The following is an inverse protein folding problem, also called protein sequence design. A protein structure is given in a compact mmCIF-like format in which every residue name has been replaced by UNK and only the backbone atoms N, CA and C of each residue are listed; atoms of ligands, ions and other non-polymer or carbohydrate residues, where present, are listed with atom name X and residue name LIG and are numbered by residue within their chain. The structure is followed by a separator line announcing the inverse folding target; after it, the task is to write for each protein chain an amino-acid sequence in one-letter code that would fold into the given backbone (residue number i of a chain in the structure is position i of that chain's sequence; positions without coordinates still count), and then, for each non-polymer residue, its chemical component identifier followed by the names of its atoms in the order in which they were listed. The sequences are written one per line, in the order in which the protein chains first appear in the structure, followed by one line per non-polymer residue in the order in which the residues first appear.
data_IF_408562270827
#
_entry.id   IF_408562270827
#
_cell.length_a   1.000
_cell.length_b   1.000
_cell.length_c   1.000
_cell.angle_alpha   90.00
_cell.angle_beta   90.00
_cell.angle_gamma   90.00
#
_symmetry.space_group_name_H-M   'P 1'
#
loop_
_entity.id
_entity.type
_entity.pdbx_description
1 polymer ?
#
# COMPACT_ATOMS: atom_id res chain seq x y z
N UNK A 1 -3.11 41.19 -16.43
CA UNK A 1 -2.35 40.17 -16.78
C UNK A 1 -1.75 39.51 -15.72
N UNK A 2 -2.61 38.67 -15.24
CA UNK A 2 -2.15 37.51 -13.97
C UNK A 2 -0.67 36.90 -14.49
N UNK A 3 0.11 36.17 -13.55
CA UNK A 3 0.75 36.18 -13.30
C UNK A 3 0.62 34.30 -13.80
N UNK A 4 0.88 34.12 -15.16
CA UNK A 4 1.10 32.41 -15.54
C UNK A 4 2.33 32.01 -14.96
N UNK A 5 3.19 32.32 -14.77
CA UNK A 5 4.40 31.91 -13.51
C UNK A 5 4.14 30.95 -13.18
N UNK A 6 3.63 29.74 -13.36
CA UNK A 6 3.16 28.37 -12.07
C UNK A 6 4.65 28.37 -11.30
N UNK A 7 5.07 27.62 -9.84
CA UNK A 7 5.94 27.58 -9.44
C UNK A 7 7.23 27.08 -9.84
N UNK A 8 8.24 28.37 -9.98
CA UNK A 8 9.74 27.80 -10.98
C UNK A 8 10.40 26.32 -10.79
N UNK A 9 10.08 25.52 -9.88
CA UNK A 9 10.26 23.85 -9.95
C UNK A 9 9.23 23.35 -9.53
N UNK A 10 8.91 22.64 -10.11
CA UNK A 10 7.56 21.56 -9.68
C UNK A 10 8.23 20.59 -8.62
N UNK A 11 6.93 20.86 -7.80
CA UNK A 11 7.06 19.93 -6.49
C UNK A 11 6.89 18.50 -6.73
N UNK A 12 6.29 18.09 -8.04
CA UNK A 12 5.63 16.59 -7.98
C UNK A 12 7.14 15.40 -7.82
N UNK A 13 6.99 14.62 -7.40
CA UNK A 13 8.32 13.42 -6.63
C UNK A 13 8.46 12.98 -8.28
N UNK A 14 9.72 12.40 -9.07
CA UNK A 14 10.17 11.82 -9.56
C UNK A 14 9.91 9.98 -8.69
N UNK A 15 10.48 9.77 -7.70
CA UNK A 15 10.87 8.88 -7.29
C UNK A 15 9.85 8.13 -6.74
N UNK A 16 8.90 8.79 -6.15
CA UNK A 16 7.11 8.35 -5.85
C UNK A 16 6.56 7.54 -6.90
N UNK A 17 6.90 8.44 -8.30
CA UNK A 17 6.09 7.66 -9.28
C UNK A 17 6.69 6.57 -10.49
N UNK A 18 7.96 6.42 -9.61
CA UNK A 18 8.59 4.98 -9.82
C UNK A 18 8.22 3.85 -8.96
N UNK A 19 7.94 4.05 -8.00
CA UNK A 19 7.35 3.07 -6.84
C UNK A 19 6.39 2.57 -6.97
N UNK A 20 5.25 3.79 -7.73
CA UNK A 20 4.12 3.28 -7.84
C UNK A 20 3.88 2.69 -9.27
N UNK A 21 4.95 2.46 -9.86
CA UNK A 21 4.93 2.05 -11.10
C UNK A 21 5.34 0.41 -10.90
N UNK A 22 6.27 0.37 -10.00
CA UNK A 22 6.85 -0.50 -9.37
C UNK A 22 5.86 -1.66 -9.12
N UNK A 23 5.32 -1.27 -8.24
CA UNK A 23 3.61 -1.73 -7.40
C UNK A 23 2.50 -1.88 -8.19
N UNK A 24 2.42 -1.34 -9.09
CA UNK A 24 1.63 -1.24 -10.29
C UNK A 24 1.64 -2.34 -10.84
N UNK A 25 3.24 -2.58 -10.75
CA UNK A 25 3.45 -4.15 -11.61
C UNK A 25 3.94 -5.73 -10.79
N UNK A 26 4.03 -5.34 -9.26
CA UNK A 26 4.09 -6.20 -8.76
C UNK A 26 2.94 -6.71 -7.97
N UNK A 27 2.07 -5.81 -7.81
CA UNK A 27 0.68 -6.36 -7.20
C UNK A 27 -0.08 -7.40 -7.95
N UNK A 28 -0.32 -7.18 -9.21
CA UNK A 28 -0.75 -8.25 -10.04
C UNK A 28 -0.08 -9.78 -10.18
N UNK A 29 1.23 -9.45 -9.91
CA UNK A 29 1.74 -10.62 -9.87
C UNK A 29 1.70 -11.65 -8.49
N UNK A 30 1.79 -10.67 -7.41
CA UNK A 30 1.69 -11.28 -5.53
C UNK A 30 0.31 -11.87 -5.88
N UNK A 31 -0.98 -11.15 -6.46
CA UNK A 31 -2.24 -11.63 -6.21
C UNK A 31 -2.34 -13.14 -7.18
N UNK A 32 -1.82 -12.98 -8.47
CA UNK A 32 -1.83 -14.07 -9.15
C UNK A 32 -1.13 -15.63 -8.39
N UNK A 33 -0.15 -15.21 -7.97
CA UNK A 33 0.35 -15.93 -7.33
C UNK A 33 -0.19 -17.13 -5.87
N UNK A 34 -1.19 -15.99 -5.22
CA UNK A 34 -1.14 -16.11 -3.46
C UNK A 34 -2.95 -16.77 -4.25
N UNK A 35 -3.20 -16.15 -5.39
CA UNK A 35 -4.79 -16.71 -5.08
C UNK A 35 -4.38 -18.20 -6.75
N UNK A 36 -3.82 -18.50 -6.68
CA UNK A 36 -3.12 -19.64 -7.81
C UNK A 36 -2.90 -20.65 -6.53
N UNK A 37 -2.05 -20.35 -5.13
CA UNK A 37 -1.46 -21.07 -4.54
C UNK A 37 -2.54 -21.05 -3.37
N UNK A 38 -3.82 -20.38 -3.12
CA UNK A 38 -4.78 -20.53 -2.11
C UNK A 38 -5.75 -21.47 -2.66
N UNK A 39 -5.83 -21.68 -4.04
CA UNK A 39 -6.64 -23.03 -4.86
C UNK A 39 -5.67 -24.14 -4.63
N UNK A 40 -4.76 -24.52 -4.34
CA UNK A 40 -3.76 -25.81 -4.24
C UNK A 40 -3.70 -26.25 -2.86
N UNK A 41 -3.12 -25.39 -2.06
CA UNK A 41 -2.30 -25.31 -0.77
C UNK A 41 -3.48 -26.20 0.11
N UNK A 42 -4.81 -25.98 0.07
CA UNK A 42 -5.76 -26.85 1.10
C UNK A 42 -5.84 -27.82 0.70
N UNK A 43 -5.12 -28.54 -0.46
CA UNK A 43 -5.17 -30.06 -0.99
C UNK A 43 -3.84 -30.79 0.11
N UNK A 44 -2.85 -29.57 0.12
CA UNK A 44 -1.34 -30.47 0.96
C UNK A 44 -1.42 -29.85 2.26
N UNK A 45 -2.01 -28.93 2.58
CA UNK A 45 -2.17 -28.55 4.06
C UNK A 45 -3.46 -28.66 5.09
N UNK A 46 -3.38 -29.02 6.11
CA UNK A 46 -4.41 -29.11 7.05
C UNK A 46 -5.07 -27.29 7.39
N UNK A 47 -5.68 -26.84 6.04
CA UNK A 47 -6.17 -25.69 6.13
C UNK A 47 -7.26 -25.42 7.31
N UNK A 48 -7.30 -24.49 8.26
CA UNK A 48 -8.96 -24.54 9.31
C UNK A 48 -9.80 -23.72 8.15
N UNK A 49 -11.01 -24.19 8.32
CA UNK A 49 -12.41 -24.02 7.66
C UNK A 49 -12.60 -22.89 7.44
N UNK A 50 -13.59 -22.18 6.77
CA UNK A 50 -13.07 -20.85 5.80
C UNK A 50 -12.17 -19.70 5.83
N UNK A 51 -10.76 -20.11 6.26
CA UNK A 51 -9.49 -19.38 6.19
C UNK A 51 -9.15 -19.21 5.20
N UNK A 52 -9.01 -20.41 4.01
CA UNK A 52 -8.24 -20.48 2.70
C UNK A 52 -9.52 -19.26 2.25
N UNK A 53 -10.86 -19.17 2.15
CA UNK A 53 -11.47 -18.65 1.37
C UNK A 53 -11.66 -16.99 2.19
N UNK A 54 -11.41 -16.34 3.38
CA UNK A 54 -11.18 -15.16 3.65
C UNK A 54 -9.89 -14.86 3.00
N UNK A 55 -8.65 -15.60 3.27
CA UNK A 55 -7.24 -15.19 2.43
C UNK A 55 -8.20 -14.63 0.62
N UNK A 56 -8.39 -16.21 0.08
CA UNK A 56 -8.84 -15.62 -0.91
C UNK A 56 -9.42 -14.38 -1.37
N UNK A 57 -10.85 -14.13 -0.50
CA UNK A 57 -11.54 -12.99 -0.89
C UNK A 57 -10.16 -11.64 -0.52
N UNK A 58 -9.82 -11.39 0.43
CA UNK A 58 -9.41 -10.71 1.11
C UNK A 58 -7.63 -10.07 -0.05
N UNK A 59 -7.26 -11.49 -0.76
CA UNK A 59 -6.70 -11.19 -1.88
C UNK A 59 -7.06 -10.74 -2.90
N UNK A 60 -8.92 -10.89 -3.66
CA UNK A 60 -9.45 -10.54 -4.30
C UNK A 60 -9.59 -8.92 -4.38
N UNK A 61 -9.43 -8.62 -3.27
CA UNK A 61 -10.49 -7.41 -3.05
C UNK A 61 -9.26 -6.25 -2.72
N UNK A 62 -8.08 -6.69 -2.28
CA UNK A 62 -6.90 -6.25 -2.84
C UNK A 62 -6.89 -5.71 -3.91
N UNK A 63 -6.57 -6.06 -5.25
CA UNK A 63 -6.30 -5.97 -6.45
C UNK A 63 -7.05 -4.34 -6.39
N UNK A 64 -8.65 -4.37 -6.40
CA UNK A 64 -9.03 -3.21 -6.91
C UNK A 64 -8.64 -1.74 -6.69
N UNK A 65 -8.51 -1.69 -4.98
CA UNK A 65 -8.15 -1.48 -3.58
C UNK A 65 -6.47 -0.40 -4.00
N UNK A 66 -5.81 -1.16 -4.64
CA UNK A 66 -4.43 -1.28 -5.11
C UNK A 66 -4.74 -0.36 -6.71
N UNK A 67 -5.67 -0.62 -7.59
CA UNK A 67 -5.76 0.25 -8.35
C UNK A 67 -5.91 1.70 -8.20
N UNK A 68 -7.16 1.64 -7.13
CA UNK A 68 -7.68 2.87 -6.66
C UNK A 68 -6.50 3.71 -6.02
N UNK A 69 -5.36 3.53 -5.13
CA UNK A 69 -4.65 3.78 -4.25
C UNK A 69 -3.72 4.09 -5.44
N UNK A 70 -3.00 3.07 -5.92
CA UNK A 70 -2.11 3.75 -7.27
C UNK A 70 -2.72 4.83 -8.36
N UNK A 71 -3.54 4.99 -8.65
CA UNK A 71 -4.26 6.06 -9.48
C UNK A 71 -4.29 7.14 -8.60
N UNK A 72 -4.61 6.99 -6.94
CA UNK A 72 -5.04 8.85 -6.34
C UNK A 72 -3.55 9.01 -6.15
N UNK A 73 -2.71 8.34 -6.08
CA UNK A 73 -1.22 8.40 -5.88
C UNK A 73 -0.33 9.18 -6.97
N UNK A 74 -0.64 8.42 -8.15
CA UNK A 74 0.01 9.00 -9.72
C UNK A 74 -0.61 10.44 -9.86
N UNK A 75 -2.19 10.87 -9.78
CA UNK A 75 -2.69 12.05 -10.27
C UNK A 75 -2.32 13.01 -8.97
N UNK A 76 -2.88 12.70 -7.76
CA UNK A 76 -2.12 13.94 -6.30
C UNK A 76 -0.46 14.03 -6.85
N UNK A 77 0.56 13.28 -6.89
CA UNK A 77 1.60 13.75 -7.88
C UNK A 77 1.86 14.33 -8.93
N UNK A 78 1.01 14.51 -9.62
CA UNK A 78 1.21 15.07 -10.90
C UNK A 78 0.32 16.33 -10.93
N UNK A 79 -0.42 16.26 -10.46
CA UNK A 79 -1.36 17.53 -10.02
C UNK A 79 -1.00 18.37 -9.27
N UNK A 80 0.19 18.05 -8.17
CA UNK A 80 0.79 18.60 -6.96
C UNK A 80 -0.47 18.93 -5.75
N UNK A 81 -1.61 18.13 -5.71
CA UNK A 81 -2.99 17.80 -4.62
C UNK A 81 -2.75 17.01 -3.73
N UNK A 82 -2.66 17.62 -2.38
CA UNK A 82 -2.86 17.25 -0.74
C UNK A 82 -3.51 16.45 -0.56
N UNK A 83 -4.99 16.90 -1.05
CA UNK A 83 -6.57 15.76 -0.90
C UNK A 83 -6.17 14.35 -1.38
N UNK A 84 -5.72 14.32 -3.03
CA UNK A 84 -5.32 12.88 -3.71
C UNK A 84 -4.24 12.48 -2.62
N UNK A 85 -2.99 13.13 -2.63
CA UNK A 85 -2.26 12.26 -1.58
C UNK A 85 -2.36 12.03 -0.13
N UNK A 86 -3.67 12.75 -0.02
CA UNK A 86 -4.07 12.01 1.59
C UNK A 86 -5.07 10.96 1.26
N UNK A 87 -5.61 10.68 0.33
CA UNK A 87 -6.55 9.65 -0.22
C UNK A 87 -5.76 8.45 -0.31
N UNK A 88 -4.48 8.68 -1.08
CA UNK A 88 -3.59 7.82 -1.30
C UNK A 88 -3.44 7.00 0.03
N UNK A 89 -2.26 8.09 0.65
CA UNK A 89 -1.79 7.92 2.09
C UNK A 89 -2.46 6.90 2.87
N UNK A 90 -4.42 7.18 2.82
CA UNK A 90 -5.53 6.66 3.73
C UNK A 90 -5.38 5.18 3.20
N UNK A 91 -5.70 5.16 1.73
CA UNK A 91 -5.62 3.28 1.10
C UNK A 91 -4.13 2.68 1.40
N UNK A 92 -3.00 3.32 1.95
CA UNK A 92 -2.30 2.94 2.15
C UNK A 92 -1.78 1.98 3.08
N UNK A 93 -2.79 2.05 4.53
CA UNK A 93 -3.45 1.44 4.99
C UNK A 93 -3.89 0.26 5.09
N UNK A 94 -5.07 0.15 4.31
CA UNK A 94 -4.72 -1.13 3.92
C UNK A 94 -4.03 -2.25 2.92
N UNK A 95 -3.36 -1.71 1.88
CA UNK A 95 -1.96 -1.90 1.78
C UNK A 95 -1.29 -2.82 2.45
N UNK A 96 -0.93 -1.72 3.84
CA UNK A 96 0.27 -2.49 4.72
C UNK A 96 -0.55 -3.63 5.44
N UNK A 97 -1.86 -3.41 5.64
CA UNK A 97 -2.22 -4.30 6.11
C UNK A 97 -2.37 -5.72 5.76
N UNK A 98 -2.76 -5.71 4.40
CA UNK A 98 -2.53 -6.73 3.63
C UNK A 98 -1.77 -7.45 3.23
N UNK A 99 -0.46 -6.62 2.79
CA UNK A 99 0.94 -7.27 2.63
C UNK A 99 1.52 -7.85 3.40
N UNK A 100 1.29 -7.10 4.84
CA UNK A 100 1.61 -7.20 5.87
C UNK A 100 0.89 -9.00 6.50
N UNK A 101 -0.19 -8.70 6.75
CA UNK A 101 -0.62 -10.07 6.67
C UNK A 101 -0.46 -11.33 5.95
N UNK A 102 -0.30 -11.24 4.68
CA UNK A 102 0.10 -12.24 3.69
C UNK A 102 2.14 -12.62 4.04
N UNK A 103 2.63 -11.37 4.46
CA UNK A 103 3.65 -11.74 4.87
C UNK A 103 4.13 -12.48 6.10
N UNK A 104 3.19 -12.28 7.55
CA UNK A 104 3.55 -12.46 8.55
C UNK A 104 3.06 -13.48 8.85
N UNK A 105 1.47 -13.04 9.10
CA UNK A 105 0.58 -13.92 9.61
C UNK A 105 -0.23 -14.90 9.02
N UNK A 106 -0.09 -15.13 6.98
CA UNK A 106 -0.63 -16.48 6.49
C UNK A 106 -0.79 -18.00 7.54
N UNK A 107 -1.58 -18.41 7.24
CA UNK A 107 -1.62 -19.56 8.22
C UNK A 107 -0.73 -20.64 7.32
N UNK A 108 -0.44 -21.10 6.36
CA UNK A 108 0.61 -21.55 5.98
C UNK A 108 1.62 -20.69 4.92
N UNK A 109 2.53 -20.34 5.42
CA UNK A 109 3.60 -19.60 4.69
C UNK A 109 4.32 -20.38 3.50
N UNK A 110 4.59 -20.39 2.27
CA UNK A 110 5.70 -20.48 1.62
C UNK A 110 6.47 -19.35 1.41
N UNK A 111 7.62 -19.63 1.13
CA UNK A 111 8.73 -18.72 0.69
C UNK A 111 8.59 -17.82 -0.47
N UNK A 112 8.14 -18.09 -1.76
CA UNK A 112 7.60 -17.22 -2.52
C UNK A 112 6.72 -16.30 -1.80
N UNK A 113 5.83 -16.62 -1.42
CA UNK A 113 4.65 -15.58 -1.23
C UNK A 113 5.13 -14.53 -0.15
N UNK A 114 5.39 -15.33 1.21
CA UNK A 114 6.52 -14.01 2.21
C UNK A 114 7.54 -13.47 1.29
N UNK A 115 8.37 -13.93 0.21
CA UNK A 115 9.18 -12.84 -0.34
C UNK A 115 8.37 -11.70 -1.44
N UNK A 116 6.96 -12.12 -1.98
CA UNK A 116 6.71 -11.10 -2.62
C UNK A 116 5.89 -10.19 -1.65
N UNK A 117 5.11 -10.79 -0.96
CA UNK A 117 4.38 -10.10 0.01
C UNK A 117 5.58 -9.37 0.90
N UNK A 118 6.56 -9.05 1.40
CA UNK A 118 7.37 -8.71 1.67
C UNK A 118 8.09 -7.45 0.70
N UNK A 119 8.39 -7.87 -0.54
CA UNK A 119 8.62 -6.58 -1.36
C UNK A 119 7.51 -6.23 -1.66
N UNK A 120 6.23 -5.88 -1.46
CA UNK A 120 4.98 -5.15 -1.73
C UNK A 120 4.68 -4.38 -1.25
N UNK A 121 5.53 -5.01 0.45
CA UNK A 121 5.35 -4.15 2.05
C UNK A 121 6.11 -2.98 1.98
N UNK A 122 7.62 -2.93 1.15
CA UNK A 122 8.94 -2.49 1.67
C UNK A 122 8.15 -1.37 0.53
N UNK A 123 8.24 -1.74 -0.41
CA UNK A 123 7.07 -0.61 -1.79
C UNK A 123 6.38 0.52 -0.86
N UNK A 124 5.35 -0.77 -0.21
CA UNK A 124 3.90 0.21 0.19
C UNK A 124 4.47 1.14 1.25
N UNK A 125 5.60 0.88 2.20
CA UNK A 125 6.51 1.86 3.21
C UNK A 125 7.36 3.13 2.81
N UNK A 126 7.95 2.88 1.66
CA UNK A 126 8.46 3.48 0.94
C UNK A 126 7.88 4.77 0.29
N UNK A 127 6.21 3.97 -0.59
CA UNK A 127 5.53 5.19 -1.42
C UNK A 127 4.96 5.94 0.11
N UNK A 128 4.68 5.59 1.24
CA UNK A 128 4.04 6.03 1.96
C UNK A 128 5.04 7.49 2.62
N UNK A 129 6.09 6.59 3.10
CA UNK A 129 7.04 8.15 3.25
C UNK A 129 7.55 8.93 2.21
N UNK A 130 7.38 8.52 0.98
CA UNK A 130 7.98 9.58 0.19
C UNK A 130 6.14 10.30 -0.54
N UNK A 131 4.96 9.76 0.02
CA UNK A 131 3.89 10.26 -0.25
C UNK A 131 3.75 11.17 1.21
N UNK A 132 4.01 10.83 1.96
CA UNK A 132 3.41 12.11 2.78
C UNK A 132 4.25 12.71 2.88
N UNK A 133 5.80 13.03 2.35
CA UNK A 133 6.84 14.25 2.37
C UNK A 133 6.43 15.60 1.11
N UNK A 134 5.60 14.33 -0.14
CA UNK A 134 5.25 15.40 -1.13
C UNK A 134 3.83 15.95 -0.78
N UNK A 135 3.50 15.20 -0.59
CA UNK A 135 1.77 15.48 0.18
C UNK A 135 1.95 16.82 1.28
N UNK A 136 2.95 16.84 2.12
CA UNK A 136 3.25 17.64 2.92
C UNK A 136 3.70 18.88 2.49
N UNK A 137 3.81 19.28 0.90
CA UNK A 137 4.78 20.39 0.35
C UNK A 137 3.51 20.89 -0.56
N UNK A 138 2.39 19.68 -0.73
CA UNK A 138 1.50 20.03 -1.49
C UNK A 138 0.19 20.68 -0.88
N UNK A 139 0.56 21.01 0.18
CA UNK A 139 -0.50 21.33 1.69
C UNK A 139 -0.99 22.99 1.31
N UNK A 140 -1.74 23.48 1.00
CA UNK A 140 -1.98 24.96 0.87
C UNK A 140 -2.68 25.14 2.08
N UNK A 141 -3.34 24.45 2.76
CA UNK A 141 -3.61 24.85 4.29
C UNK A 141 -3.70 23.56 5.39
N UNK A 142 -4.24 24.10 6.73
CA UNK A 142 -3.86 23.34 7.56
C UNK A 142 -4.90 21.43 7.88
N UNK A 143 -5.75 22.02 7.12
CA UNK A 143 -6.55 20.81 7.15
C UNK A 143 -6.30 19.77 6.32
N UNK A 144 -5.46 20.07 4.60
CA UNK A 144 -4.69 19.20 3.79
C UNK A 144 -3.57 18.44 4.50
N UNK A 145 -2.74 19.20 5.99
CA UNK A 145 -1.56 19.12 6.47
C UNK A 145 -2.16 18.09 7.27
N UNK A 146 -3.25 18.25 7.75
CA UNK A 146 -4.07 17.20 8.86
C UNK A 146 -4.12 15.81 8.54
N UNK A 147 -4.52 16.21 6.89
CA UNK A 147 -5.56 14.92 6.49
C UNK A 147 -4.58 13.84 6.00
N UNK A 148 -3.01 14.71 5.57
CA UNK A 148 -1.61 14.36 5.26
C UNK A 148 -1.13 13.53 6.01
N UNK A 149 -1.01 14.14 7.35
CA UNK A 149 -0.24 13.52 8.35
C UNK A 149 -1.16 12.44 8.84
N UNK A 150 -2.60 12.25 9.31
CA UNK A 150 -3.12 11.30 9.47
C UNK A 150 -3.11 9.80 9.04
N UNK A 151 -3.13 10.00 7.54
CA UNK A 151 -2.96 9.07 6.60
C UNK A 151 -1.74 8.35 6.88
N UNK A 152 -0.73 9.04 6.71
CA UNK A 152 0.83 8.81 6.98
C UNK A 152 0.99 7.74 8.88
N UNK A 153 0.18 8.38 9.45
CA UNK A 153 0.77 8.65 10.74
C UNK A 153 -0.03 7.08 10.89
N UNK A 154 -1.52 6.75 10.48
CA UNK A 154 -2.48 5.27 10.51
C UNK A 154 -1.91 4.27 9.68
N UNK A 155 -0.95 4.42 8.33
CA UNK A 155 -0.01 3.38 7.78
C UNK A 155 1.16 3.16 8.39
N UNK A 156 1.50 3.73 9.46
CA UNK A 156 2.80 3.70 10.58
C UNK A 156 2.15 2.35 11.39
N UNK A 157 0.93 3.14 12.22
CA UNK A 157 0.41 2.52 12.92
C UNK A 157 -0.25 1.07 12.45
N UNK A 158 -0.27 0.90 11.54
CA UNK A 158 -1.10 -0.47 10.91
C UNK A 158 0.22 -1.55 10.66
N UNK A 159 1.65 -1.07 10.50
CA UNK A 159 2.57 -1.71 10.11
C UNK A 159 3.28 -2.09 11.99
N UNK A 160 2.92 -1.26 12.76
CA UNK A 160 3.41 -1.29 14.18
C UNK A 160 2.51 -2.35 14.64
N UNK A 161 0.86 -2.95 14.08
CA UNK A 161 0.13 -3.45 14.61
C UNK A 161 0.37 -5.06 14.30
N UNK A 162 1.01 -4.98 12.83
CA UNK A 162 1.62 -5.70 12.49
C UNK A 162 2.66 -6.70 13.31
N UNK A 163 3.71 -5.96 13.29
CA UNK A 163 4.60 -6.28 13.82
C UNK A 163 4.33 -6.55 15.90
N UNK A 164 3.55 -5.97 16.32
CA UNK A 164 3.16 -6.07 17.74
C UNK A 164 2.59 -7.94 17.66
N UNK A 165 1.75 -8.09 16.53
CA UNK A 165 0.82 -9.27 16.65
C UNK A 165 2.06 -10.61 16.21
N UNK A 166 3.33 -10.31 15.15
CA UNK A 166 4.07 -11.04 14.79
C UNK A 166 4.92 -11.57 15.91
N UNK A 167 5.46 -10.74 16.77
CA UNK A 167 6.01 -10.97 17.94
C UNK A 167 5.50 -11.54 19.24
N UNK A 168 4.08 -12.25 19.39
CA UNK A 168 3.67 -12.47 20.04
C UNK A 168 3.43 -14.31 19.92
N UNK A 169 4.10 -14.65 18.93
CA UNK A 169 3.89 -16.21 18.47
C UNK A 169 5.79 -16.37 18.59
N UNK A 170 6.76 -15.74 18.96
CA UNK A 170 7.90 -16.11 19.18
C UNK A 170 7.96 -16.27 20.47
#
# INVERSE_FOLDING_TARGET
MENLAGPAFPRSSLRLQVLLYLEGCLTPVLALVVLLLLMVKPYFHRYPPGVALGEFVLMLLHVPIQGLRGWLGTAGNKQERAVFMAGFLGLSVWTVLVTGYFMLLQTCTLWLETLLAGAALCLALLEALDGGLSGSLFCDGFWEFGLVFLGFGASGAALALLLSRAVSWV
#
